data_IF_078750933601
#
_entry.id   IF_078750933601
#
_cell.length_a   1.000
_cell.length_b   1.000
_cell.length_c   1.000
_cell.angle_alpha   90.00
_cell.angle_beta   90.00
_cell.angle_gamma   90.00
#
_symmetry.space_group_name_H-M   'P 1'
#
loop_
_entity.id
_entity.type
_entity.pdbx_description
1 polymer ?
#
# COMPACT_ATOMS: atom_id res chain seq x y z
N UNK A 1 -8.38 -22.36 -1.32
CA UNK A 1 -9.10 -21.83 -2.34
C UNK A 1 -8.55 -20.83 -2.57
N UNK A 2 -9.21 -19.78 -3.68
CA UNK A 2 -8.02 -18.52 -4.34
C UNK A 2 -8.84 -17.94 -3.79
N UNK A 3 -8.29 -17.14 -2.88
CA UNK A 3 -8.87 -15.34 -2.28
C UNK A 3 -9.52 -14.81 -3.24
N UNK A 4 -9.34 -14.16 -4.63
CA UNK A 4 -10.12 -13.59 -5.95
C UNK A 4 -11.90 -14.57 -6.01
N UNK A 5 -11.73 -15.58 -5.83
CA UNK A 5 -13.06 -16.35 -6.00
C UNK A 5 -14.14 -16.06 -5.05
N UNK A 6 -13.38 -15.63 -3.68
CA UNK A 6 -14.45 -15.64 -2.89
C UNK A 6 -15.23 -14.01 -2.88
N UNK A 7 -14.50 -13.07 -3.69
CA UNK A 7 -15.14 -11.63 -3.88
C UNK A 7 -15.81 -11.45 -4.93
N UNK A 8 -16.04 -12.74 -5.71
CA UNK A 8 -17.04 -12.69 -6.82
C UNK A 8 -18.66 -12.37 -6.61
N UNK A 9 -18.96 -11.08 -7.66
CA UNK A 9 -20.09 -10.82 -6.98
C UNK A 9 -20.35 -9.97 -5.40
N UNK A 10 -19.41 -9.34 -4.87
CA UNK A 10 -18.93 -8.64 -3.60
C UNK A 10 -18.81 -7.26 -4.58
N UNK A 11 -19.97 -5.94 -4.24
CA UNK A 11 -19.80 -4.72 -4.30
C UNK A 11 -18.65 -4.07 -3.35
N UNK A 12 -17.12 -3.87 -4.37
CA UNK A 12 -16.12 -3.42 -3.60
C UNK A 12 -16.49 -1.61 -3.94
N UNK A 13 -16.28 -0.81 -2.82
CA UNK A 13 -16.66 0.48 -2.47
C UNK A 13 -15.16 0.91 -3.41
N UNK A 14 -15.20 2.50 -3.93
CA UNK A 14 -13.94 2.97 -4.30
C UNK A 14 -12.89 3.00 -3.15
N UNK A 15 -11.90 2.76 -3.13
CA UNK A 15 -11.22 3.10 -2.27
C UNK A 15 -11.08 4.72 -2.13
N UNK A 16 -10.73 5.55 -3.04
CA UNK A 16 -10.72 6.93 -3.22
C UNK A 16 -11.98 7.63 -3.35
N UNK A 17 -13.07 6.95 -3.07
CA UNK A 17 -14.60 7.25 -3.82
C UNK A 17 -14.96 8.10 -5.49
N UNK A 18 -15.45 8.82 -5.50
CA UNK A 18 -14.90 9.81 -6.89
C UNK A 18 -13.74 10.42 -6.91
N UNK A 19 -12.87 10.52 -6.17
CA UNK A 19 -11.45 11.24 -6.48
C UNK A 19 -11.05 10.60 -7.90
N UNK A 20 -10.31 9.90 -8.00
CA UNK A 20 -10.00 8.93 -8.96
C UNK A 20 -10.45 9.18 -10.56
N UNK A 21 -10.06 9.80 -11.61
CA UNK A 21 -10.51 10.02 -12.69
C UNK A 21 -9.54 10.14 -13.70
N UNK A 22 -10.04 9.55 -14.57
CA UNK A 22 -9.26 8.52 -16.03
C UNK A 22 -8.19 7.63 -15.56
N UNK A 23 -6.98 7.26 -16.30
CA UNK A 23 -6.06 6.04 -16.38
C UNK A 23 -4.75 6.48 -15.60
N UNK A 24 -4.93 5.37 -14.81
CA UNK A 24 -3.40 5.80 -14.04
C UNK A 24 -2.16 6.25 -14.90
N UNK A 25 -0.99 7.14 -14.03
CA UNK A 25 0.25 6.60 -14.51
C UNK A 25 0.46 5.28 -14.20
N UNK A 26 1.34 5.05 -14.71
CA UNK A 26 2.06 3.45 -13.91
C UNK A 26 3.04 3.79 -13.92
N UNK A 27 3.97 4.05 -12.47
CA UNK A 27 5.06 4.65 -12.23
C UNK A 27 6.44 2.79 -12.63
N UNK A 28 7.27 3.11 -13.27
CA UNK A 28 8.29 2.08 -13.25
C UNK A 28 9.31 2.53 -12.43
N UNK A 29 8.77 1.66 -10.85
CA UNK A 29 10.01 1.87 -9.97
C UNK A 29 10.90 0.56 -10.27
N UNK A 30 11.24 -0.19 -11.10
CA UNK A 30 12.32 -1.30 -10.73
C UNK A 30 13.65 -1.01 -11.42
N UNK A 31 14.40 -1.70 -10.47
CA UNK A 31 15.42 -1.45 -10.96
C UNK A 31 16.14 -1.44 -12.18
N UNK A 32 15.61 -2.09 -13.26
CA UNK A 32 15.80 -1.80 -14.72
C UNK A 32 15.50 -0.25 -15.14
N UNK A 33 14.97 0.13 -14.45
CA UNK A 33 14.69 1.98 -14.69
C UNK A 33 15.80 2.45 -13.95
N UNK A 34 16.93 2.83 -15.04
CA UNK A 34 18.26 4.02 -14.11
C UNK A 34 17.18 5.30 -13.59
N UNK A 35 16.16 5.93 -13.84
CA UNK A 35 15.92 6.76 -13.17
C UNK A 35 15.49 6.72 -11.56
N UNK A 36 15.46 5.48 -11.27
CA UNK A 36 15.33 5.14 -9.39
C UNK A 36 16.33 5.56 -9.18
N UNK A 37 17.14 5.49 -9.17
CA UNK A 37 18.71 5.90 -8.95
C UNK A 37 18.98 6.82 -8.56
N UNK A 38 17.94 8.11 -9.40
CA UNK A 38 18.55 9.51 -9.71
C UNK A 38 17.35 10.37 -8.20
N UNK A 39 16.05 9.48 -7.64
CA UNK A 39 15.04 9.76 -6.31
C UNK A 39 16.45 9.73 -5.16
N UNK A 40 15.82 11.40 -4.81
CA UNK A 40 16.05 11.55 -3.64
C UNK A 40 15.92 11.27 -2.43
N UNK A 41 16.10 10.22 -1.98
CA UNK A 41 15.38 9.09 -1.23
C UNK A 41 15.55 9.42 0.44
N UNK A 42 16.68 10.65 0.71
CA UNK A 42 16.36 11.12 2.33
C UNK A 42 16.08 12.69 2.06
N UNK A 43 15.52 13.20 1.41
CA UNK A 43 14.35 14.44 1.42
C UNK A 43 13.29 14.48 0.97
N UNK A 44 12.38 14.11 2.03
CA UNK A 44 10.69 14.02 1.60
C UNK A 44 10.45 14.66 0.52
N UNK A 45 10.39 16.09 1.01
CA UNK A 45 9.91 17.40 -0.26
C UNK A 45 10.27 17.38 -1.54
N UNK A 46 11.91 16.57 -1.68
CA UNK A 46 12.89 16.47 -3.24
C UNK A 46 11.98 15.73 -3.90
N UNK A 47 12.14 14.05 -2.96
CA UNK A 47 11.61 12.98 -3.59
C UNK A 47 9.64 12.92 -3.71
N UNK A 48 8.90 14.00 -3.00
CA UNK A 48 7.61 13.82 -3.44
C UNK A 48 7.45 14.73 -4.76
N UNK A 49 8.14 15.81 -4.62
CA UNK A 49 8.40 16.89 -5.57
C UNK A 49 8.81 15.92 -7.32
N UNK A 50 9.56 15.32 -7.10
CA UNK A 50 10.11 14.61 -8.26
C UNK A 50 8.99 14.09 -8.66
N UNK A 51 8.47 12.97 -7.96
CA UNK A 51 7.34 11.61 -8.17
C UNK A 51 5.99 12.41 -8.92
N UNK A 52 5.69 13.78 -8.08
CA UNK A 52 4.65 14.44 -9.05
C UNK A 52 5.00 15.15 -9.88
N UNK A 53 6.01 15.70 -10.40
CA UNK A 53 6.39 16.16 -11.29
C UNK A 53 6.22 15.02 -12.50
N UNK A 54 6.81 14.28 -12.71
CA UNK A 54 6.49 12.43 -13.54
C UNK A 54 5.10 12.37 -13.31
N UNK A 55 4.28 12.30 -12.27
CA UNK A 55 3.22 12.55 -12.42
C UNK A 55 2.19 13.53 -13.86
N UNK A 56 2.97 14.81 -13.16
CA UNK A 56 2.42 16.29 -13.82
C UNK A 56 2.79 15.79 -15.46
N UNK A 57 4.08 15.38 -15.40
CA UNK A 57 4.25 15.50 -17.67
C UNK A 57 3.52 14.00 -17.90
N UNK A 58 2.99 13.28 -17.39
CA UNK A 58 2.58 12.04 -17.92
C UNK A 58 0.74 12.92 -18.42
N UNK A 59 0.29 14.17 -17.53
CA UNK A 59 -1.09 14.12 -17.87
C UNK A 59 -2.52 13.46 -17.01
N UNK A 60 -1.53 12.08 -16.62
CA UNK A 60 -2.45 11.70 -15.19
C UNK A 60 -3.05 12.46 -14.10
N UNK A 61 -3.96 12.39 -12.97
CA UNK A 61 -3.77 12.92 -12.45
C UNK A 61 -3.68 12.13 -11.01
N UNK A 62 -3.24 10.77 -11.10
CA UNK A 62 -3.11 9.63 -10.01
C UNK A 62 -2.45 9.17 -10.53
N UNK A 63 -1.52 8.00 -9.77
CA UNK A 63 -0.61 6.77 -10.60
C UNK A 63 -0.66 5.54 -9.59
N UNK A 64 0.17 4.34 -10.05
CA UNK A 64 0.03 3.43 -9.63
C UNK A 64 1.77 3.13 -9.63
N UNK A 65 2.42 2.32 -8.43
CA UNK A 65 2.97 1.37 -7.90
C UNK A 65 2.98 -0.13 -8.25
N UNK A 66 3.54 -0.94 -8.59
CA UNK A 66 2.80 -2.19 -9.12
C UNK A 66 3.40 -3.26 -8.20
N UNK A 67 2.51 -4.18 -8.37
CA UNK A 67 2.31 -5.32 -7.55
C UNK A 67 3.53 -6.03 -7.89
N UNK A 68 4.61 -6.59 -6.79
CA UNK A 68 5.63 -8.09 -7.24
C UNK A 68 6.74 -6.98 -8.28
N UNK A 69 6.97 -6.10 -8.19
CA UNK A 69 7.60 -4.88 -8.70
C UNK A 69 9.03 -5.42 -7.92
N UNK A 70 9.72 -5.90 -8.50
CA UNK A 70 11.74 -5.80 -8.07
C UNK A 70 12.29 -4.01 -8.27
N UNK A 71 12.28 -3.72 -6.59
CA UNK A 71 12.70 -2.33 -6.15
C UNK A 71 13.98 -2.44 -5.64
N UNK A 72 14.90 -2.85 -6.16
CA UNK A 72 16.03 -2.78 -5.17
C UNK A 72 17.41 -1.71 -5.32
N UNK A 73 16.62 -0.79 -6.32
CA UNK A 73 17.40 0.09 -6.48
C UNK A 73 16.79 1.54 -5.72
N UNK A 74 15.40 1.36 -5.50
CA UNK A 74 14.58 2.15 -4.59
C UNK A 74 14.63 2.08 -3.38
N UNK A 75 15.06 0.46 -3.12
CA UNK A 75 15.58 0.48 -1.98
C UNK A 75 17.05 0.55 -0.80
N UNK A 76 17.56 0.97 -1.96
CA UNK A 76 19.11 0.70 -2.01
C UNK A 76 19.50 1.54 -0.73
N UNK A 77 19.08 2.21 0.70
CA UNK A 77 19.36 3.01 1.58
C UNK A 77 19.01 2.10 3.10
N UNK A 78 18.15 0.71 2.52
CA UNK A 78 17.58 0.24 3.51
C UNK A 78 18.06 -0.95 3.70
N UNK A 79 19.82 -1.64 4.72
CA UNK A 79 21.04 -2.07 4.28
C UNK A 79 20.04 -3.74 4.93
N UNK A 80 18.75 -3.52 5.96
CA UNK A 80 18.26 -4.61 6.03
C UNK A 80 17.38 -5.37 5.11
N UNK A 81 16.95 -4.50 4.30
CA UNK A 81 16.04 -5.28 3.29
C UNK A 81 17.15 -5.66 1.89
N UNK A 82 17.76 -4.56 1.89
CA UNK A 82 18.65 -5.20 0.78
C UNK A 82 19.58 -6.68 1.25
N UNK A 83 20.34 -6.83 2.42
CA UNK A 83 20.89 -7.83 3.42
C UNK A 83 20.06 -9.22 3.02
N UNK A 84 18.17 -8.95 3.35
CA UNK A 84 18.06 -10.18 3.17
C UNK A 84 16.79 -10.62 1.89
N UNK A 85 17.60 -9.42 0.87
CA UNK A 85 16.89 -9.99 -0.74
C UNK A 85 15.80 -9.73 -0.44
N UNK A 86 14.78 -8.65 0.23
CA UNK A 86 13.62 -8.70 0.31
C UNK A 86 13.37 -7.52 -0.97
N UNK A 87 13.07 -7.36 -1.87
CA UNK A 87 12.88 -6.03 -2.69
C UNK A 87 11.67 -6.27 -3.65
N UNK A 88 11.17 -7.52 -3.75
CA UNK A 88 9.92 -7.14 -4.78
C UNK A 88 8.35 -7.11 -3.57
N UNK A 89 7.54 -6.07 -4.27
CA UNK A 89 7.10 -5.36 -3.86
C UNK A 89 5.27 -5.93 -3.07
N UNK A 90 5.15 -6.46 -2.01
CA UNK A 90 4.06 -7.02 -1.56
C UNK A 90 2.45 -6.40 -2.14
N UNK A 91 2.66 -4.98 -1.65
CA UNK A 91 1.39 -3.64 -2.33
C UNK A 91 1.01 -3.50 -3.56
N UNK A 92 0.26 -2.62 -3.67
CA UNK A 92 0.04 -1.47 -4.74
C UNK A 92 -0.14 0.02 -4.32
N UNK A 93 0.78 0.55 -4.54
CA UNK A 93 1.08 1.97 -4.73
C UNK A 93 0.28 2.60 -5.30
N UNK A 94 -0.74 3.39 -4.54
CA UNK A 94 -1.63 4.51 -5.11
C UNK A 94 -1.24 6.11 -5.12
N UNK A 95 -0.32 6.73 -6.09
CA UNK A 95 -0.02 7.75 -5.93
C UNK A 95 -1.28 8.67 -6.11
N UNK A 96 -1.08 9.46 -5.11
CA UNK A 96 -2.24 10.53 -4.95
C UNK A 96 -1.74 11.81 -3.86
N UNK A 97 -2.26 13.22 -3.75
CA UNK A 97 -1.89 14.19 -3.21
C UNK A 97 -2.11 14.07 -1.78
N UNK A 98 -1.29 14.53 -0.78
CA UNK A 98 -1.53 14.41 1.15
C UNK A 98 -3.04 15.21 0.97
N UNK A 99 -2.96 14.20 2.33
CA UNK A 99 -4.48 14.23 2.76
C UNK A 99 -5.98 14.02 1.87
N UNK A 100 -5.87 13.08 0.93
CA UNK A 100 -6.71 12.59 0.19
C UNK A 100 -7.76 11.37 1.05
N UNK A 101 -8.84 11.49 1.05
CA UNK A 101 -9.46 10.93 1.83
C UNK A 101 -9.38 9.36 1.62
N UNK A 102 -9.59 8.03 2.39
CA UNK A 102 -9.60 7.18 2.24
C UNK A 102 -10.87 6.43 2.80
N UNK A 103 -11.37 5.72 1.78
CA UNK A 103 -13.01 5.13 2.45
C UNK A 103 -12.71 3.53 2.28
N UNK A 104 -13.10 2.81 3.39
CA UNK A 104 -13.49 1.54 3.09
C UNK A 104 -13.92 0.89 2.39
N UNK A 105 -13.26 -0.15 1.21
CA UNK A 105 -13.03 -0.66 0.18
C UNK A 105 -14.46 -2.13 0.49
N UNK A 106 -14.74 -2.33 1.55
CA UNK A 106 -15.90 -3.19 2.72
C UNK A 106 -16.60 -3.15 3.71
N UNK A 107 -16.87 -3.86 4.15
CA UNK A 107 -17.48 -3.89 5.21
C UNK A 107 -15.97 -4.57 6.47
N UNK A 108 -15.34 -4.01 7.42
CA UNK A 108 -14.13 -4.36 8.04
C UNK A 108 -14.31 -3.70 9.74
N UNK A 109 -13.31 -4.76 10.46
CA UNK A 109 -13.26 -4.45 12.03
C UNK A 109 -11.44 -3.60 11.80
N UNK A 110 -11.31 -2.20 12.57
CA UNK A 110 -10.23 -2.16 12.73
C UNK A 110 -9.43 -3.25 13.54
N UNK A 111 -8.50 -3.99 13.10
CA UNK A 111 -7.58 -4.98 13.11
C UNK A 111 -6.10 -4.54 14.08
N UNK A 112 -5.92 -3.40 13.44
CA UNK A 112 -4.45 -2.47 13.93
C UNK A 112 -4.45 -1.23 13.66
N UNK A 113 -3.62 -0.60 14.26
CA UNK A 113 -3.41 0.93 13.83
C UNK A 113 -2.20 1.52 14.68
N UNK A 114 -0.98 1.79 13.92
CA UNK A 114 -0.01 2.50 14.29
C UNK A 114 0.75 3.52 13.67
N UNK A 115 2.15 3.84 14.53
CA UNK A 115 2.67 4.49 13.80
C UNK A 115 4.34 4.13 14.02
N UNK A 116 5.35 3.55 12.59
CA UNK A 116 6.68 3.79 12.49
C UNK A 116 6.91 4.61 12.61
N UNK A 117 8.26 5.05 13.18
CA UNK A 117 9.14 6.09 13.07
C UNK A 117 10.30 5.94 12.48
N UNK A 118 10.53 5.07 11.88
CA UNK A 118 12.17 4.53 10.73
C UNK A 118 11.62 5.38 10.05
N UNK A 119 12.97 5.67 9.37
CA UNK A 119 13.00 6.19 7.30
C UNK A 119 13.04 5.04 6.52
N UNK A 120 12.23 4.85 5.94
CA UNK A 120 11.68 3.56 4.90
C UNK A 120 10.91 2.77 5.46
N UNK A 121 10.20 2.72 6.31
CA UNK A 121 9.08 1.96 7.36
C UNK A 121 7.41 2.67 6.95
N UNK A 122 6.28 2.02 7.28
CA UNK A 122 5.05 2.59 6.50
C UNK A 122 4.68 3.83 7.16
N UNK A 123 5.47 4.13 8.16
CA UNK A 123 4.94 6.00 8.97
C UNK A 123 3.55 5.36 9.37
N UNK A 124 2.49 6.34 9.72
CA UNK A 124 0.94 5.69 9.78
C UNK A 124 0.62 4.78 9.20
N UNK A 125 -0.46 3.85 9.75
CA UNK A 125 -0.81 2.56 9.50
C UNK A 125 -2.24 1.99 10.36
N UNK A 126 -3.42 1.55 8.87
CA UNK A 126 -4.03 0.98 9.05
C UNK A 126 -4.43 -0.59 8.58
N UNK A 127 -4.68 -1.77 9.57
CA UNK A 127 -4.87 -2.95 9.33
C UNK A 127 -6.48 -2.95 9.21
N UNK A 128 -7.08 -3.12 8.43
CA UNK A 128 -8.42 -3.38 8.46
C UNK A 128 -9.20 -5.38 8.25
N UNK A 129 -9.41 -5.75 9.16
CA UNK A 129 -10.05 -7.58 8.59
C UNK A 129 -11.39 -7.31 7.81
N UNK A 130 -11.31 -8.26 7.08
CA UNK A 130 -12.26 -8.66 6.45
C UNK A 130 -13.12 -9.91 6.85
N UNK A 131 -14.52 -9.92 6.32
CA UNK A 131 -14.97 -11.48 6.69
C UNK A 131 -15.72 -11.86 5.24
N UNK A 132 -15.92 -12.16 4.09
CA UNK A 132 -16.71 -12.33 3.09
C UNK A 132 -16.72 -14.02 2.71
N UNK A 133 -18.41 -14.37 2.58
CA UNK A 133 -18.09 -15.53 2.41
C UNK A 133 -17.63 -16.55 3.52
N UNK A 134 -17.17 -16.29 4.77
CA UNK A 134 -16.93 -16.83 5.78
C UNK A 134 -14.82 -17.24 5.45
N UNK A 135 -14.59 -16.55 4.87
CA UNK A 135 -13.24 -16.29 4.80
C UNK A 135 -12.47 -15.22 5.27
N UNK A 136 -11.55 -14.91 6.26
CA UNK A 136 -11.03 -13.70 6.58
C UNK A 136 -9.69 -13.08 5.83
N UNK A 137 -9.29 -12.14 5.93
CA UNK A 137 -8.82 -11.66 4.95
C UNK A 137 -8.21 -10.41 6.23
N UNK A 138 -7.31 -9.73 5.43
CA UNK A 138 -6.65 -8.16 5.74
C UNK A 138 -6.33 -7.25 4.68
N UNK A 139 -6.76 -6.04 4.97
CA UNK A 139 -6.48 -5.35 4.04
C UNK A 139 -4.81 -4.60 4.99
N UNK A 140 -4.33 -3.90 4.57
CA UNK A 140 -3.04 -3.33 4.99
C UNK A 140 -2.79 -1.68 4.32
N UNK A 141 -2.86 -0.54 4.76
CA UNK A 141 -3.05 0.45 5.05
C UNK A 141 -1.50 1.40 5.09
N UNK A 142 -0.97 1.72 4.61
CA UNK A 142 0.24 2.44 4.70
C UNK A 142 0.77 3.40 4.34
N UNK A 143 1.58 5.02 5.24
CA UNK A 143 2.05 5.90 4.89
C UNK A 143 0.52 7.13 5.08
N UNK A 144 -0.09 6.74 6.03
CA UNK A 144 -1.40 7.11 6.37
C UNK A 144 -1.15 8.75 7.80
N UNK A 145 -1.90 9.46 7.15
CA UNK A 145 -1.63 11.00 8.28
C UNK A 145 -1.95 10.26 9.64
N UNK A 146 -1.87 10.75 10.59
CA UNK A 146 -1.31 10.33 12.44
C UNK A 146 -2.13 11.92 12.83
N UNK A 147 -2.86 11.99 13.76
CA UNK A 147 -3.53 11.02 14.23
C UNK A 147 -4.48 9.88 13.40
N UNK A 148 -5.01 8.86 13.78
CA UNK A 148 -5.98 8.14 13.20
C UNK A 148 -7.36 8.63 14.06
N UNK A 149 -8.69 8.65 13.29
CA UNK A 149 -9.80 9.25 13.68
C UNK A 149 -10.56 7.88 14.11
N UNK A 150 -9.74 6.52 13.55
CA UNK A 150 -10.61 5.47 14.45
C UNK A 150 -9.92 4.78 15.49
N UNK A 151 -10.30 3.33 15.88
CA UNK A 151 -9.52 2.78 17.16
C UNK A 151 -9.29 1.40 16.79
N UNK A 152 -9.02 0.46 17.33
CA UNK A 152 -8.51 -0.75 17.04
C UNK A 152 -10.34 -1.38 17.97
N UNK A 153 -10.69 -2.16 17.31
CA UNK A 153 -12.10 -2.75 17.63
C UNK A 153 -13.33 -2.22 16.47
N UNK A 154 -12.79 -0.95 16.43
CA UNK A 154 -13.95 -0.07 15.47
C UNK A 154 -14.43 -1.23 13.74
N UNK A 155 -16.23 -1.05 14.01
CA UNK A 155 -16.58 -1.57 12.83
C UNK A 155 -16.88 -0.31 12.10
N UNK A 156 -16.51 -0.38 10.64
CA UNK A 156 -15.99 0.26 9.86
C UNK A 156 -17.18 -0.28 8.70
N UNK A 157 -18.33 0.61 7.89
CA UNK A 157 -18.93 0.24 6.80
C UNK A 157 -18.42 0.74 5.43
N UNK A 158 -18.52 -0.32 4.63
CA UNK A 158 -18.01 0.13 2.78
C UNK A 158 -18.53 1.28 2.70
N UNK A 159 -17.59 2.29 1.88
CA UNK A 159 -18.01 3.81 1.94
C UNK A 159 -17.99 4.54 2.84
N UNK A 160 -17.41 4.20 4.11
CA UNK A 160 -16.53 5.12 5.42
C UNK A 160 -15.47 5.60 5.96
N UNK A 161 -15.29 6.90 5.16
CA UNK A 161 -14.17 7.19 5.50
C UNK A 161 -13.64 6.96 6.68
N UNK A 162 -12.31 6.37 6.48
CA UNK A 162 -11.37 5.67 8.02
C UNK A 162 -9.81 6.19 8.10
N UNK A 163 -9.76 6.91 6.96
CA UNK A 163 -8.29 7.38 7.10
C UNK A 163 -7.84 8.20 5.88
N UNK A 164 -6.58 9.27 5.60
CA UNK A 164 -5.79 9.82 4.71
C UNK A 164 -5.01 9.54 4.64
N UNK A 165 -4.22 10.17 3.49
CA UNK A 165 -2.95 10.24 3.27
C UNK A 165 -1.56 10.90 4.04
N UNK A 166 -0.97 10.13 4.27
CA UNK A 166 0.40 11.07 5.18
C UNK A 166 1.27 12.12 4.31
N UNK A 167 2.29 12.57 4.86
CA UNK A 167 3.61 13.11 4.53
C UNK A 167 4.38 12.99 5.45
N UNK A 168 5.74 13.33 4.91
CA UNK A 168 6.64 13.47 5.59
C UNK A 168 7.10 12.47 7.02
N UNK A 169 7.12 12.63 7.99
CA UNK A 169 6.77 11.63 9.25
C UNK A 169 5.54 11.24 9.01
N UNK A 170 4.61 11.35 9.09
CA UNK A 170 3.71 10.02 8.91
C UNK A 170 3.75 9.32 7.17
N UNK A 171 4.54 9.69 6.36
CA UNK A 171 4.85 8.51 5.78
C UNK A 171 5.88 7.70 5.77
N UNK A 172 7.01 7.82 6.51
CA UNK A 172 7.86 7.22 7.25
C UNK A 172 8.82 7.66 5.95
N UNK A 173 8.92 8.46 5.61
CA UNK A 173 10.11 9.22 4.35
C UNK A 173 9.70 8.88 2.95
N UNK A 174 8.21 8.66 2.81
CA UNK A 174 7.96 7.88 1.17
C UNK A 174 7.32 9.27 0.78
N UNK A 175 7.36 9.51 -1.01
CA UNK A 175 6.46 10.36 -1.00
C UNK A 175 4.78 10.11 -1.11
N UNK A 176 3.82 10.93 -1.36
CA UNK A 176 2.73 11.01 -0.68
C UNK A 176 1.75 9.89 -1.54
N UNK A 177 1.46 8.57 -1.33
CA UNK A 177 1.12 7.26 -1.61
C UNK A 177 0.22 6.70 -1.17
N UNK A 178 -0.49 5.52 -1.26
CA UNK A 178 -1.40 4.68 0.15
C UNK A 178 -0.26 3.27 -0.52
N UNK A 179 0.43 2.57 0.53
CA UNK A 179 0.73 1.29 0.06
C UNK A 179 -0.84 0.41 0.72
N UNK A 180 -1.35 0.01 -0.54
CA UNK A 180 -2.27 -1.28 -0.16
C UNK A 180 -1.93 -2.46 -0.45
N UNK A 181 -1.71 -3.19 0.28
CA UNK A 181 -1.41 -4.74 0.16
C UNK A 181 -2.74 -5.59 1.19
N UNK A 182 -2.82 -6.98 0.46
CA UNK A 182 -3.45 -8.21 1.50
C UNK A 182 -3.15 -8.86 1.87
N UNK A 183 -3.19 -9.70 2.83
CA UNK A 183 -2.77 -10.47 3.99
C UNK A 183 -3.71 -12.22 3.80
N UNK A 184 -3.81 -12.76 3.79
CA UNK A 184 -4.36 -14.20 4.18
C UNK A 184 -4.37 -13.92 5.90
N UNK A 185 -5.24 -14.57 6.36
CA UNK A 185 -5.13 -15.16 7.65
C UNK A 185 -3.97 -15.69 8.28
N UNK A 186 -3.48 -16.68 7.17
CA UNK A 186 -2.07 -17.39 6.99
C UNK A 186 -0.85 -16.53 6.97
N UNK A 187 -1.28 -15.37 6.70
CA UNK A 187 -0.29 -14.77 6.79
C UNK A 187 0.18 -14.07 8.25
N UNK A 188 -0.68 -13.83 8.67
CA UNK A 188 -1.04 -13.42 9.60
C UNK A 188 -0.73 -13.98 10.78
N UNK A 189 -1.44 -15.43 10.74
CA UNK A 189 -0.48 -16.06 12.02
C UNK A 189 0.66 -16.67 12.00
N UNK A 190 1.43 -16.69 10.92
CA UNK A 190 2.74 -16.85 10.77
C UNK A 190 3.92 -15.73 10.58
N UNK A 191 3.07 -14.71 11.41
CA UNK A 191 3.97 -13.95 11.62
C UNK A 191 4.58 -12.63 10.58
N UNK A 192 3.92 -12.44 9.35
CA UNK A 192 4.62 -11.75 8.60
C UNK A 192 3.80 -10.36 8.03
N UNK A 193 2.69 -9.79 9.07
CA UNK A 193 1.86 -8.67 9.14
C UNK A 193 2.61 -7.51 8.31
N UNK A 194 3.65 -7.40 8.88
CA UNK A 194 4.56 -6.44 8.54
C UNK A 194 5.65 -6.35 7.51
N UNK A 195 5.41 -7.45 6.81
CA UNK A 195 6.15 -7.60 5.82
C UNK A 195 5.81 -6.37 4.17
N UNK A 196 6.61 -5.32 3.78
CA UNK A 196 5.89 -4.87 2.29
C UNK A 196 6.69 -5.44 1.46
N UNK A 197 7.91 -6.13 1.43
CA UNK A 197 8.55 -6.83 0.42
C UNK A 197 8.75 -8.60 0.88
N UNK A 198 9.23 -8.96 -0.28
CA UNK A 198 9.54 -10.47 -0.44
C UNK A 198 10.90 -10.87 -0.76
N UNK A 199 11.32 -11.52 -0.72
CA UNK A 199 12.86 -12.06 -1.47
C UNK A 199 12.77 -13.15 -2.58
N UNK A 200 12.81 -13.39 -3.34
CA UNK A 200 12.78 -14.16 -4.75
C UNK A 200 12.54 -15.68 -3.89
N UNK A 201 13.49 -15.86 -2.69
CA UNK A 201 13.32 -17.54 -2.28
C UNK A 201 11.95 -17.69 -1.75
N UNK A 202 11.31 -16.40 -1.50
CA UNK A 202 10.02 -16.75 -0.75
C UNK A 202 8.38 -16.71 -1.86
N UNK A 203 8.77 -16.50 -3.01
CA UNK A 203 7.95 -16.46 -4.02
C UNK A 203 6.85 -17.04 -4.02
N UNK A 204 7.41 -18.39 -3.91
CA UNK A 204 6.19 -19.41 -3.93
C UNK A 204 5.02 -19.53 -2.89
N UNK A 205 5.22 -18.72 -1.69
CA UNK A 205 4.20 -18.30 -0.85
C UNK A 205 3.52 -17.53 -1.15
N UNK A 206 3.41 -16.14 -2.10
CA UNK A 206 3.20 -14.95 -2.36
C UNK A 206 1.47 -15.71 -2.97
N UNK A 207 1.08 -16.14 -3.71
CA UNK A 207 -0.11 -16.92 -3.39
C UNK A 207 -0.93 -17.34 -2.53
N UNK A 208 -0.68 -17.93 -1.43
CA UNK A 208 -1.01 -17.69 0.06
C UNK A 208 -0.97 -17.40 0.87
N UNK A 209 -0.05 -16.04 0.94
CA UNK A 209 -0.11 -15.31 2.06
C UNK A 209 -0.28 -13.59 1.80
N UNK A 210 0.15 -13.44 0.39
CA UNK A 210 -0.09 -12.32 0.09
C UNK A 210 -0.39 -11.83 -1.21
N UNK A 211 -2.18 -12.01 -1.45
CA UNK A 211 -2.50 -12.13 -2.42
C UNK A 211 -2.31 -10.81 -3.18
N UNK A 212 -2.90 -10.55 -4.76
CA UNK A 212 -2.19 -9.42 -5.51
C UNK A 212 -3.51 -8.25 -4.59
N UNK A 213 -3.40 -7.25 -4.48
CA UNK A 213 -4.44 -6.24 -3.87
C UNK A 213 -5.16 -5.66 -5.17
N UNK A 214 -5.20 -5.66 -6.45
CA UNK A 214 -5.78 -5.26 -7.08
C UNK A 214 -7.60 -5.80 -7.23
N UNK A 215 -7.83 -6.89 -6.54
CA UNK A 215 -9.00 -7.72 -6.56
C UNK A 215 -10.14 -6.63 -4.94
N UNK A 216 -9.45 -6.14 -4.24
CA UNK A 216 -9.84 -4.83 -3.84
C UNK A 216 -9.82 -3.34 -4.36
N UNK A 217 -9.29 -3.50 -5.00
CA UNK A 217 -8.91 -1.86 -5.78
C UNK A 217 -9.76 -1.50 -6.93
N UNK A 218 -10.65 -0.99 -6.61
CA UNK A 218 -11.73 -0.41 -7.61
C UNK A 218 -11.59 1.34 -7.60
N UNK A 219 -12.07 1.84 -8.52
CA UNK A 219 -11.73 3.22 -9.28
C UNK A 219 -12.77 3.89 -10.04
#
# INVERSE_FOLDING_TARGET
MYYPLNLQNTDIFPLFGDYLKGEPYVFDFSSSNPKTLEYNLTDFEVFDQMIFEELRASSAQWGIGRYLEERKNLLRLYSNIIQEKRYYHLGLDIVVPYDTPMYAPLKAEVYKIGKETQLGNYGGYVILKHSVNKVAFYSFYGHLKTPHSIAVGDQIEAGQEFARIGKESDSGGWFCHVHLQILTERAVNEGYLDWGYISPDLMPMVASHFPSPYFLFNY
#
